data_IF_024831272378
#
_entry.id   IF_024831272378
#
_cell.length_a   1.000
_cell.length_b   1.000
_cell.length_c   1.000
_cell.angle_alpha   90.00
_cell.angle_beta   90.00
_cell.angle_gamma   90.00
#
_symmetry.space_group_name_H-M   'P 1'
#
loop_
_entity.id
_entity.type
_entity.pdbx_description
1 polymer ?
#
# COMPACT_ATOMS: atom_id res chain seq x y z
N UNK A 1 16.80 -14.21 4.38
CA UNK A 1 17.25 -15.39 5.31
C UNK A 1 15.64 -16.34 5.26
N UNK A 2 15.94 -17.52 4.99
CA UNK A 2 14.80 -18.18 4.96
C UNK A 2 14.75 -18.96 5.93
N UNK A 3 13.56 -18.43 6.82
CA UNK A 3 13.00 -19.37 8.06
C UNK A 3 13.02 -20.76 8.05
N UNK A 4 13.55 -21.66 8.77
CA UNK A 4 13.06 -22.63 8.90
C UNK A 4 11.80 -23.19 9.18
N UNK A 5 11.20 -22.84 9.65
CA UNK A 5 9.40 -22.79 9.29
C UNK A 5 9.03 -22.05 8.37
N UNK A 6 8.43 -22.49 7.79
CA UNK A 6 7.60 -21.70 6.22
C UNK A 6 6.17 -21.74 6.66
N UNK A 7 5.63 -20.81 7.19
CA UNK A 7 4.37 -20.44 7.55
C UNK A 7 3.60 -19.84 6.31
N UNK A 8 2.23 -21.21 6.46
CA UNK A 8 1.85 -20.86 4.79
C UNK A 8 0.28 -21.14 5.61
N UNK A 9 -0.35 -19.86 4.78
CA UNK A 9 -1.90 -19.30 4.72
C UNK A 9 -2.38 -19.88 3.70
N UNK A 10 -3.17 -20.94 3.80
CA UNK A 10 -4.52 -21.08 2.71
C UNK A 10 -6.01 -20.53 2.64
N UNK A 11 -6.28 -19.89 1.72
CA UNK A 11 -7.60 -19.21 1.55
C UNK A 11 -8.53 -19.74 0.37
N UNK A 12 -9.53 -20.45 0.53
CA UNK A 12 -10.52 -21.65 -0.30
C UNK A 12 -11.31 -20.54 -1.49
N UNK A 13 -11.09 -19.41 -0.72
CA UNK A 13 -12.15 -18.34 -1.21
C UNK A 13 -11.61 -16.98 -1.62
N UNK A 14 -12.22 -16.45 -2.08
CA UNK A 14 -11.96 -15.15 -3.37
C UNK A 14 -11.81 -13.87 -2.42
N UNK A 15 -10.98 -13.83 -1.12
CA UNK A 15 -10.82 -13.14 0.02
C UNK A 15 -10.42 -11.46 -0.57
N UNK A 16 -9.36 -11.81 -1.78
CA UNK A 16 -9.60 -10.09 -1.98
C UNK A 16 -10.34 -9.65 -3.08
N UNK A 17 -11.00 -10.28 -3.88
CA UNK A 17 -12.09 -10.05 -4.51
C UNK A 17 -13.10 -9.45 -3.86
N UNK A 18 -13.11 -10.02 -2.77
CA UNK A 18 -14.78 -9.75 -1.86
C UNK A 18 -14.37 -8.51 -1.01
N UNK A 19 -13.14 -8.51 -0.66
CA UNK A 19 -12.68 -6.79 -0.32
C UNK A 19 -12.37 -6.17 -0.80
N UNK A 20 -11.91 -6.03 -2.17
CA UNK A 20 -11.88 -5.05 -3.04
C UNK A 20 -13.53 -4.80 -3.03
N UNK A 21 -14.56 -5.30 -3.08
CA UNK A 21 -16.19 -5.64 -3.87
C UNK A 21 -16.96 -4.42 -2.46
N UNK A 22 -16.54 -4.79 -1.11
CA UNK A 22 -17.17 -4.60 0.17
C UNK A 22 -16.65 -3.82 1.00
N UNK A 23 -15.20 -3.81 1.00
CA UNK A 23 -14.42 -3.21 2.27
C UNK A 23 -14.36 -3.68 3.39
N UNK A 24 -15.34 -4.81 3.50
CA UNK A 24 -15.14 -5.11 5.09
C UNK A 24 -13.60 -5.39 5.74
N UNK A 25 -13.44 -4.49 6.89
CA UNK A 25 -12.57 -4.73 7.71
C UNK A 25 -11.95 -5.78 8.58
N UNK A 26 -12.87 -6.36 8.71
CA UNK A 26 -12.59 -7.77 8.96
C UNK A 26 -11.89 -8.63 8.16
N UNK A 27 -11.87 -8.39 6.63
CA UNK A 27 -11.03 -8.75 5.63
C UNK A 27 -10.14 -8.68 5.65
N UNK A 28 -9.57 -7.40 5.65
CA UNK A 28 -8.48 -6.53 5.99
C UNK A 28 -7.56 -6.82 6.97
N UNK A 29 -8.15 -6.76 8.40
CA UNK A 29 -7.50 -7.21 9.32
C UNK A 29 -6.90 -8.86 8.72
N UNK A 30 -7.23 -9.44 8.15
CA UNK A 30 -7.26 -10.90 8.12
C UNK A 30 -6.13 -11.12 7.45
N UNK A 31 -6.33 -10.52 6.05
CA UNK A 31 -5.10 -10.58 5.21
C UNK A 31 -3.72 -9.80 5.36
N UNK A 32 -3.91 -8.61 5.96
CA UNK A 32 -3.09 -8.13 6.93
C UNK A 32 -1.91 -9.37 7.75
N UNK A 33 -3.15 -9.21 8.94
CA UNK A 33 -2.32 -10.50 9.71
C UNK A 33 -1.75 -11.97 9.37
N UNK A 34 -2.70 -12.29 8.25
CA UNK A 34 -2.07 -13.80 7.57
C UNK A 34 -0.69 -13.28 7.00
N UNK A 35 -0.57 -12.02 5.85
CA UNK A 35 0.95 -11.46 5.86
C UNK A 35 2.27 -11.62 6.47
N UNK A 36 1.61 -11.13 7.86
CA UNK A 36 1.93 -10.57 8.97
C UNK A 36 2.67 -11.88 9.94
N UNK A 37 1.60 -12.59 9.83
CA UNK A 37 2.47 -14.36 10.62
C UNK A 37 2.93 -15.15 9.79
N UNK A 38 3.11 -14.99 8.45
CA UNK A 38 3.61 -16.07 7.16
C UNK A 38 4.87 -15.17 7.25
N UNK A 39 5.41 -14.15 6.70
CA UNK A 39 6.18 -13.44 6.58
C UNK A 39 7.11 -12.35 7.45
N UNK A 40 6.43 -12.36 8.85
CA UNK A 40 6.87 -11.22 9.65
C UNK A 40 6.63 -9.91 8.93
N UNK A 41 7.18 -9.05 9.92
CA UNK A 41 6.56 -7.57 9.26
C UNK A 41 7.89 -6.78 8.38
N UNK A 42 7.26 -6.24 7.50
CA UNK A 42 7.97 -6.12 5.85
C UNK A 42 9.49 -4.99 6.16
N UNK A 43 9.90 -4.88 5.48
CA UNK A 43 11.05 -4.12 5.22
C UNK A 43 11.05 -2.53 5.19
N UNK A 44 9.27 -2.27 4.66
CA UNK A 44 9.25 -1.14 4.45
C UNK A 44 7.77 -1.09 4.51
N UNK A 45 6.78 0.12 5.44
CA UNK A 45 5.85 0.19 5.26
C UNK A 45 5.77 1.59 5.11
N UNK A 46 4.15 1.96 5.16
CA UNK A 46 3.74 3.24 4.72
C UNK A 46 2.17 3.62 5.91
N UNK A 47 2.52 4.36 6.66
CA UNK A 47 1.59 4.44 7.84
C UNK A 47 0.66 5.91 7.31
N UNK A 48 -0.52 5.95 7.30
CA UNK A 48 -1.44 6.99 7.27
C UNK A 48 -2.88 6.90 6.29
N UNK A 49 -3.27 7.66 5.51
CA UNK A 49 -4.51 7.75 5.03
C UNK A 49 -4.98 7.66 3.74
N UNK A 50 -5.69 7.01 3.50
CA UNK A 50 -6.26 6.79 2.15
C UNK A 50 -5.74 5.23 1.69
N UNK A 51 -5.72 4.97 0.43
CA UNK A 51 -5.09 3.75 -0.07
C UNK A 51 -4.41 4.58 -1.35
N UNK A 52 -3.28 3.70 -0.83
CA UNK A 52 -1.84 3.91 -1.50
C UNK A 52 -0.98 2.51 -1.85
N UNK A 53 -0.51 2.38 -2.98
CA UNK A 53 0.27 1.18 -3.33
C UNK A 53 1.66 1.69 -3.26
N UNK A 54 2.59 0.77 -2.60
CA UNK A 54 3.73 0.62 -2.37
C UNK A 54 4.35 -0.04 -2.99
N UNK A 55 5.82 0.16 -3.98
CA UNK A 55 6.79 -0.82 -4.45
C UNK A 55 8.03 -0.18 -3.88
N UNK A 56 8.76 -1.10 -3.10
CA UNK A 56 10.20 -1.14 -2.38
C UNK A 56 11.09 -1.49 -3.16
N UNK A 57 12.12 -0.96 -3.77
CA UNK A 57 13.21 -1.43 -4.73
C UNK A 57 14.59 -1.48 -4.06
N UNK A 58 15.47 -2.26 -3.88
CA UNK A 58 17.28 -2.36 -3.34
C UNK A 58 18.13 -1.62 -4.65
N UNK A 59 18.45 -0.89 -4.84
CA UNK A 59 19.69 -1.14 -6.00
C UNK A 59 20.82 -0.24 -5.31
N UNK A 60 21.87 -1.14 -5.42
CA UNK A 60 22.92 -0.51 -5.30
C UNK A 60 23.50 0.28 -3.72
N UNK A 61 22.71 -0.60 -3.32
CA UNK A 61 22.94 0.36 -1.56
C UNK A 61 21.42 1.17 -1.06
N UNK A 62 20.63 1.56 -2.49
CA UNK A 62 20.01 2.26 -2.39
C UNK A 62 18.75 1.67 -2.28
N UNK A 63 17.77 2.43 -1.31
CA UNK A 63 16.13 2.00 -1.30
C UNK A 63 15.51 3.30 -2.18
N UNK A 64 14.47 2.60 -3.22
CA UNK A 64 13.67 3.41 -3.93
C UNK A 64 12.61 2.94 -3.58
N UNK A 65 11.63 3.61 -3.37
CA UNK A 65 9.96 3.29 -2.79
C UNK A 65 9.40 4.69 -3.82
N UNK A 66 8.51 3.47 -4.67
CA UNK A 66 7.75 4.31 -5.32
C UNK A 66 5.87 4.26 -5.07
N UNK A 67 5.27 5.34 -4.43
CA UNK A 67 4.05 5.49 -4.01
C UNK A 67 3.04 5.79 -4.51
N UNK A 68 2.26 5.20 -5.45
CA UNK A 68 0.77 5.26 -6.15
C UNK A 68 -0.29 5.50 -5.64
N UNK A 69 -1.23 6.54 -5.68
CA UNK A 69 -2.17 7.04 -4.41
C UNK A 69 -3.22 6.89 -5.43
N UNK A 70 -3.95 5.67 -4.76
CA UNK A 70 -5.59 5.53 -5.54
C UNK A 70 -6.24 5.69 -4.79
N UNK A 71 -6.16 6.77 -3.91
CA UNK A 71 -7.59 7.82 -3.23
C UNK A 71 -8.17 8.98 -4.08
N UNK A 72 -9.38 8.12 -4.42
CA UNK A 72 -10.37 9.74 -5.32
C UNK A 72 -11.61 9.99 -4.90
N UNK A 73 -11.91 11.10 -4.81
CA UNK A 73 -12.78 11.68 -4.62
C UNK A 73 -14.45 11.16 -5.13
N UNK A 74 -14.26 10.73 -5.95
CA UNK A 74 -15.94 9.56 -6.14
C UNK A 74 -15.40 7.90 -6.93
N UNK A 75 -16.01 7.63 -5.91
CA UNK A 75 -16.11 6.25 -6.54
C UNK A 75 -17.59 5.28 -6.45
N UNK A 76 -18.35 6.05 -7.27
CA UNK A 76 -19.49 5.42 -7.56
C UNK A 76 -20.03 4.10 -7.95
N UNK A 77 -19.41 2.50 -6.69
CA UNK A 77 -19.82 1.57 -7.12
C UNK A 77 -21.03 1.57 -7.27
N UNK A 78 -21.85 1.31 -8.75
CA UNK A 78 -22.89 0.84 -8.72
C UNK A 78 -22.93 -0.78 -8.57
N UNK A 79 -23.47 -1.61 -7.57
CA UNK A 79 -24.26 -2.98 -7.79
C UNK A 79 -24.64 -2.96 -8.85
N UNK A 80 -23.94 -4.16 -9.75
CA UNK A 80 -25.19 -4.71 -10.81
C UNK A 80 -25.84 -4.90 -10.38
N UNK A 81 -26.94 -4.96 -10.84
CA UNK A 81 -28.71 -5.10 -11.03
C UNK A 81 -28.80 -6.19 -9.75
N UNK A 82 -28.88 -6.48 -8.59
CA UNK A 82 -29.46 -7.22 -7.67
C UNK A 82 -30.63 -8.30 -8.58
N UNK A 83 -31.54 -7.70 -9.22
CA UNK A 83 -32.65 -8.84 -9.63
C UNK A 83 -31.84 -9.78 -10.54
N UNK A 84 -30.70 -9.93 -11.02
CA UNK A 84 -30.16 -10.95 -11.84
C UNK A 84 -29.19 -11.76 -10.88
N UNK A 85 -29.77 -12.22 -9.75
CA UNK A 85 -28.95 -13.26 -9.08
C UNK A 85 -28.03 -14.35 -9.64
N UNK A 86 -28.20 -15.12 -10.63
CA UNK A 86 -27.44 -15.66 -11.29
C UNK A 86 -26.05 -15.14 -11.74
N UNK A 87 -25.69 -14.19 -11.77
CA UNK A 87 -24.79 -13.80 -12.39
C UNK A 87 -23.04 -13.73 -11.27
N UNK A 88 -22.99 -14.64 -11.21
CA UNK A 88 -21.83 -14.81 -10.22
C UNK A 88 -20.71 -14.20 -11.02
N UNK A 89 -20.67 -13.74 -12.18
CA UNK A 89 -19.67 -13.14 -12.65
C UNK A 89 -19.82 -11.38 -13.00
N UNK A 90 -20.65 -11.39 -12.72
CA UNK A 90 -21.02 -9.88 -12.48
C UNK A 90 -20.13 -8.74 -11.92
N UNK A 91 -19.24 -8.31 -12.43
CA UNK A 91 -18.05 -7.53 -11.93
C UNK A 91 -19.09 -5.52 -11.35
N UNK A 92 -19.05 -5.33 -9.79
CA UNK A 92 -19.20 -4.08 -9.91
C UNK A 92 -18.45 -2.68 -10.49
N UNK A 93 -19.22 -2.42 -11.61
CA UNK A 93 -18.92 -1.42 -12.76
C UNK A 93 -18.70 -0.15 -11.50
N UNK A 94 -17.72 0.58 -11.84
CA UNK A 94 -17.76 1.79 -11.88
C UNK A 94 -18.58 2.85 -12.44
N UNK A 95 -19.59 3.09 -12.07
CA UNK A 95 -20.53 3.62 -13.22
C UNK A 95 -19.97 5.25 -13.62
N UNK A 96 -18.86 5.67 -12.78
CA UNK A 96 -18.37 6.96 -12.67
C UNK A 96 -17.17 7.08 -12.39
N UNK A 97 -16.32 7.18 -13.70
CA UNK A 97 -14.74 7.15 -13.43
C UNK A 97 -14.04 8.28 -12.42
N UNK A 98 -13.09 8.03 -11.72
CA UNK A 98 -12.34 9.03 -10.79
C UNK A 98 -12.06 10.11 -11.71
N UNK A 99 -12.12 11.55 -11.40
CA UNK A 99 -11.93 12.52 -12.45
C UNK A 99 -10.72 13.76 -11.48
N UNK A 100 -10.68 12.66 -10.31
CA UNK A 100 -9.67 13.74 -9.60
C UNK A 100 -8.91 12.73 -8.46
N UNK A 101 -7.61 12.91 -8.19
CA UNK A 101 -7.02 11.94 -7.28
C UNK A 101 -7.21 13.13 -5.56
N UNK A 102 -7.34 12.37 -4.38
CA UNK A 102 -7.68 13.09 -3.36
C UNK A 102 -6.52 12.88 -2.39
N UNK A 103 -5.41 14.46 -2.69
CA UNK A 103 -3.63 14.39 -1.95
C UNK A 103 -4.29 13.99 -0.62
N UNK A 104 -2.85 12.77 -0.79
CA UNK A 104 -2.45 12.46 1.05
C UNK A 104 -2.01 13.08 1.73
N UNK A 105 -1.73 13.32 2.89
CA UNK A 105 -0.96 14.15 3.52
C UNK A 105 -0.32 13.45 4.93
N UNK A 106 0.51 13.55 5.12
CA UNK A 106 1.12 13.34 6.90
C UNK A 106 1.39 11.63 6.32
N UNK A 107 1.76 11.05 5.78
CA UNK A 107 2.25 9.85 5.36
C UNK A 107 3.47 9.10 5.71
N UNK A 108 3.66 8.33 6.35
CA UNK A 108 5.24 8.44 7.10
C UNK A 108 5.80 7.20 6.57
N UNK A 109 6.51 7.25 5.71
CA UNK A 109 7.19 5.90 5.05
C UNK A 109 8.43 5.32 6.33
N UNK A 110 8.34 4.02 6.74
CA UNK A 110 8.82 3.59 7.93
C UNK A 110 9.94 2.70 7.18
N UNK A 111 11.08 2.59 7.16
CA UNK A 111 12.27 1.94 6.88
C UNK A 111 13.11 0.86 7.93
N UNK A 112 13.08 -0.61 8.05
CA UNK A 112 13.37 -0.98 9.11
C UNK A 112 14.83 -1.68 8.83
N UNK A 113 15.13 -1.99 7.59
CA UNK A 113 16.90 -2.33 6.45
C UNK A 113 17.40 -1.50 6.37
N UNK A 114 18.68 -1.40 6.32
CA UNK A 114 19.80 -0.73 5.34
C UNK A 114 20.56 0.24 6.68
N UNK A 115 21.23 0.58 5.68
CA UNK A 115 21.95 2.49 5.90
C UNK A 115 21.47 3.73 5.44
N UNK A 116 21.12 4.28 6.19
CA UNK A 116 20.72 5.33 5.02
C UNK A 116 21.21 6.98 5.39
N UNK A 117 21.27 8.21 4.93
CA UNK A 117 22.15 8.85 5.01
C UNK A 117 21.35 10.42 4.90
N UNK A 118 20.45 9.76 3.52
CA UNK A 118 19.83 10.65 3.03
C UNK A 118 18.35 10.37 2.61
N UNK A 119 17.22 10.76 2.08
CA UNK A 119 16.30 11.12 1.81
C UNK A 119 15.51 11.94 0.88
N UNK A 120 15.46 11.91 -0.50
CA UNK A 120 15.33 12.71 -1.12
C UNK A 120 14.03 11.77 -2.68
N UNK A 121 13.30 13.04 -3.07
CA UNK A 121 12.60 12.52 -4.56
C UNK A 121 13.43 12.92 -5.82
N UNK A 122 13.67 12.17 -6.78
CA UNK A 122 14.42 12.42 -7.86
C UNK A 122 13.53 12.77 -8.85
N UNK A 123 11.81 13.01 -8.49
CA UNK A 123 11.02 13.37 -9.16
C UNK A 123 10.82 14.89 -8.98
N UNK A 124 10.25 15.73 -7.46
CA UNK A 124 10.25 16.57 -7.80
C UNK A 124 11.65 17.28 -7.26
N UNK A 125 12.64 16.54 -7.10
CA UNK A 125 14.26 17.24 -6.41
C UNK A 125 13.82 17.40 -4.63
N UNK A 126 12.53 16.94 -4.07
CA UNK A 126 12.48 17.69 -3.13
C UNK A 126 13.41 16.81 -2.17
N UNK A 127 13.85 16.88 -0.70
CA UNK A 127 14.61 16.93 0.22
C UNK A 127 13.43 16.13 1.19
N UNK A 128 13.64 14.97 2.14
CA UNK A 128 13.16 14.88 2.97
C UNK A 128 14.14 14.61 4.39
N UNK A 129 12.84 15.55 5.48
CA UNK A 129 13.87 14.81 6.64
C UNK A 129 13.61 12.89 6.87
N UNK A 130 14.59 12.81 6.88
CA UNK A 130 15.31 11.56 7.64
C UNK A 130 15.32 11.52 9.31
N UNK A 131 14.20 10.90 10.04
CA UNK A 131 14.49 10.52 11.54
C UNK A 131 14.78 8.91 11.69
N UNK A 132 15.67 8.57 12.25
CA UNK A 132 16.49 7.40 12.65
C UNK A 132 16.06 7.40 14.32
N UNK A 133 15.26 6.42 14.80
CA UNK A 133 15.50 5.46 15.87
C UNK A 133 15.35 4.23 16.41
N UNK A 134 16.30 3.74 16.68
CA UNK A 134 16.76 1.78 17.40
C UNK A 134 16.78 1.55 15.85
N UNK A 135 17.22 1.94 14.64
CA UNK A 135 17.97 1.38 13.62
C UNK A 135 16.65 1.55 12.73
N UNK A 136 15.56 2.47 12.71
CA UNK A 136 14.24 2.58 11.84
C UNK A 136 14.46 3.84 11.20
N UNK A 137 14.23 3.94 10.10
CA UNK A 137 14.09 4.72 9.66
C UNK A 137 12.75 5.56 9.59
N UNK A 138 12.20 7.11 9.53
CA UNK A 138 11.15 7.72 9.21
C UNK A 138 10.76 9.03 8.25
N UNK A 139 10.22 8.63 7.59
CA UNK A 139 10.38 9.53 6.33
C UNK A 139 8.74 10.26 5.70
N UNK A 140 8.38 11.57 6.45
CA UNK A 140 7.71 12.71 5.78
C UNK A 140 6.71 12.71 4.51
N UNK A 141 6.07 12.02 3.93
CA UNK A 141 5.84 12.25 2.40
C UNK A 141 4.44 12.94 2.60
N UNK A 142 4.13 13.62 1.38
CA UNK A 142 2.91 14.21 1.12
C UNK A 142 2.97 13.51 -0.52
N UNK A 143 1.40 12.73 -0.88
CA UNK A 143 1.78 12.30 -2.23
C UNK A 143 0.54 12.54 -2.95
N UNK A 144 0.37 13.39 -4.34
CA UNK A 144 -0.69 13.40 -4.80
C UNK A 144 -1.09 12.14 -5.79
N UNK A 145 -0.58 12.24 -6.67
CA UNK A 145 -1.27 11.33 -7.50
C UNK A 145 0.20 9.97 -7.81
N UNK A 146 1.59 10.62 -7.33
CA UNK A 146 2.90 9.93 -7.42
C UNK A 146 3.48 10.30 -6.93
N UNK A 147 4.59 9.92 -6.17
CA UNK A 147 5.97 10.04 -5.39
C UNK A 147 7.18 9.00 -5.60
N UNK A 148 8.19 9.44 -5.57
CA UNK A 148 9.17 8.26 -5.65
C UNK A 148 10.32 8.72 -4.50
N UNK A 149 10.34 7.91 -3.36
CA UNK A 149 11.36 8.47 -2.06
C UNK A 149 12.24 7.48 -2.36
N UNK A 150 13.87 8.13 -2.52
CA UNK A 150 15.08 7.57 -2.70
C UNK A 150 15.86 7.94 -1.42
N UNK A 151 15.98 6.52 -0.59
CA UNK A 151 17.25 6.77 0.24
C UNK A 151 18.77 6.25 -0.16
N UNK A 152 19.19 6.69 0.44
CA UNK A 152 21.30 6.70 0.15
C UNK A 152 22.18 6.62 1.32
#
# INVERSE_FOLDING_TARGET
MVREEARTVYFSGQLGRIYWRIGMPDLETLMVYSVLWSGGEPPVEVEGPGLLQVEAYKRSGQLIVHLLNLTYDRRIIVRGNTAKTRGWASTAESVHPPSSVVPLTDLSVVVREGEYRKAYSPLTGRKFALECENGVYRVKVNVNEYEVLVLE
#
